data_IF_771382526498
#
_entry.id   IF_771382526498
#
_cell.length_a   1.000
_cell.length_b   1.000
_cell.length_c   1.000
_cell.angle_alpha   90.00
_cell.angle_beta   90.00
_cell.angle_gamma   90.00
#
_symmetry.space_group_name_H-M   'P 1'
#
loop_
_entity.id
_entity.type
_entity.pdbx_description
1 polymer ?
#
# COMPACT_ATOMS: atom_id res chain seq x y z
N UNK A 1 -48.31 26.30 40.20
CA UNK A 1 -47.85 26.01 38.68
C UNK A 1 -46.16 25.81 38.55
N UNK A 2 -45.97 24.53 38.95
CA UNK A 2 -44.62 24.32 39.25
C UNK A 2 -44.07 22.82 38.54
N UNK A 3 -45.51 22.50 38.16
CA UNK A 3 -45.41 20.48 37.59
C UNK A 3 -44.66 20.52 36.30
N UNK A 4 -44.85 21.66 35.35
CA UNK A 4 -44.98 21.88 33.54
C UNK A 4 -43.31 22.06 33.48
N UNK A 5 -42.75 22.38 34.16
CA UNK A 5 -41.04 22.73 34.07
C UNK A 5 -40.16 21.57 33.77
N UNK A 6 -40.75 20.37 34.75
CA UNK A 6 -39.93 19.06 34.75
C UNK A 6 -39.93 17.97 33.63
N UNK A 7 -41.01 18.01 32.68
CA UNK A 7 -41.44 17.53 31.74
C UNK A 7 -40.56 17.71 30.77
N UNK A 8 -39.88 19.16 30.44
CA UNK A 8 -39.10 19.29 29.27
C UNK A 8 -37.94 19.39 28.89
N UNK A 9 -37.11 19.19 30.46
CA UNK A 9 -36.09 18.54 31.04
C UNK A 9 -35.58 17.21 30.47
N UNK A 10 -36.57 15.83 30.50
CA UNK A 10 -36.41 14.86 29.94
C UNK A 10 -36.26 14.44 28.61
N UNK A 11 -37.20 15.48 27.69
CA UNK A 11 -37.22 15.07 26.52
C UNK A 11 -36.04 15.60 26.07
N UNK A 12 -34.66 16.33 26.44
CA UNK A 12 -33.38 16.57 26.07
C UNK A 12 -32.44 15.56 25.69
N UNK A 13 -32.58 14.10 26.95
CA UNK A 13 -31.68 13.16 27.53
C UNK A 13 -32.03 12.38 25.92
N UNK A 14 -32.73 12.11 25.13
CA UNK A 14 -33.33 10.82 24.10
C UNK A 14 -32.66 11.41 22.96
N UNK A 15 -31.95 12.05 22.62
CA UNK A 15 -31.16 12.48 21.45
C UNK A 15 -29.61 12.33 21.38
N UNK A 16 -28.97 11.52 22.28
CA UNK A 16 -27.59 11.32 22.03
C UNK A 16 -27.79 9.72 22.25
N UNK A 17 -28.29 8.51 21.79
CA UNK A 17 -27.85 7.28 21.48
C UNK A 17 -27.71 7.09 19.88
N UNK A 18 -26.09 7.89 19.35
CA UNK A 18 -25.85 7.65 17.50
C UNK A 18 -25.91 5.95 18.48
N UNK A 19 -26.25 5.37 18.02
CA UNK A 19 -26.16 3.69 17.68
C UNK A 19 -24.53 3.19 17.10
N UNK A 20 -24.07 2.69 17.70
CA UNK A 20 -22.83 1.95 17.00
C UNK A 20 -23.14 1.36 15.46
N UNK A 21 -22.93 2.13 14.66
CA UNK A 21 -22.87 2.01 13.30
C UNK A 21 -22.20 0.92 13.06
N UNK A 22 -22.68 0.10 12.75
CA UNK A 22 -22.36 -1.74 12.73
C UNK A 22 -21.21 -1.46 11.35
N UNK A 23 -19.78 -1.03 11.89
CA UNK A 23 -19.09 -1.01 11.00
C UNK A 23 -18.70 -2.53 9.48
N UNK A 24 -19.40 -3.42 9.61
CA UNK A 24 -19.77 -4.51 8.66
C UNK A 24 -20.52 -3.90 7.07
N UNK A 25 -19.80 -3.06 6.62
CA UNK A 25 -19.59 -2.70 5.29
C UNK A 25 -18.37 -1.74 4.88
N UNK A 26 -16.94 -2.30 5.49
CA UNK A 26 -15.96 -2.24 4.65
C UNK A 26 -15.63 -2.74 3.62
N UNK A 27 -16.17 -2.10 2.74
CA UNK A 27 -16.07 -2.56 1.11
C UNK A 27 -16.23 -4.39 0.65
N UNK A 28 -17.37 -4.06 0.32
CA UNK A 28 -17.48 -4.84 -1.10
C UNK A 28 -18.42 -4.19 -2.14
N UNK A 29 -17.22 -3.45 -2.81
CA UNK A 29 -18.00 -3.12 -4.17
C UNK A 29 -16.87 -4.41 -5.22
N UNK A 30 -17.10 -5.38 -5.18
CA UNK A 30 -16.25 -6.10 -6.15
C UNK A 30 -18.63 -6.13 -7.04
N UNK A 31 -18.32 -5.69 -7.88
CA UNK A 31 -19.46 -5.53 -9.25
C UNK A 31 -18.68 -6.93 -9.81
N UNK A 32 -19.06 -7.85 -8.98
CA UNK A 32 -19.08 -9.21 -9.55
C UNK A 32 -20.19 -9.78 -10.42
N UNK A 33 -20.73 -9.46 -11.53
CA UNK A 33 -22.03 -10.01 -12.52
C UNK A 33 -22.09 -11.32 -12.35
N UNK A 34 -23.07 -11.33 -11.55
CA UNK A 34 -23.70 -13.02 -10.74
C UNK A 34 -24.67 -13.09 -11.44
N UNK A 35 -24.72 -13.54 -12.94
CA UNK A 35 -25.15 -13.94 -14.05
C UNK A 35 -24.93 -15.68 -14.51
N UNK A 36 -25.51 -16.84 -13.12
CA UNK A 36 -25.34 -17.93 -14.34
C UNK A 36 -25.46 -19.12 -12.97
N UNK A 37 -26.71 -19.64 -12.24
CA UNK A 37 -26.51 -20.55 -11.54
C UNK A 37 -26.65 -21.80 -12.20
N UNK A 38 -25.84 -22.83 -11.86
CA UNK A 38 -26.03 -24.14 -11.36
C UNK A 38 -24.78 -25.17 -10.83
N UNK A 39 -24.92 -25.86 -9.74
CA UNK A 39 -24.44 -26.85 -9.49
C UNK A 39 -24.41 -28.37 -10.54
N UNK A 40 -23.82 -28.87 -10.91
CA UNK A 40 -23.62 -30.42 -11.15
C UNK A 40 -21.88 -30.77 -11.11
N UNK A 41 -22.24 -32.11 -10.05
CA UNK A 41 -21.05 -32.58 -9.86
C UNK A 41 -20.77 -33.92 -11.17
N UNK A 42 -19.69 -34.27 -11.26
CA UNK A 42 -18.89 -34.51 -12.23
C UNK A 42 -19.67 -36.52 -12.36
N UNK A 43 -19.38 -36.60 -13.92
CA UNK A 43 -19.69 -38.02 -14.20
C UNK A 43 -18.46 -38.62 -15.37
N UNK A 44 -17.49 -39.58 -14.62
CA UNK A 44 -16.55 -40.48 -15.65
C UNK A 44 -16.92 -40.71 -16.58
N UNK A 45 -15.90 -40.44 -17.82
CA UNK A 45 -15.78 -41.39 -19.28
C UNK A 45 -14.29 -41.42 -19.28
N UNK A 46 -13.59 -42.58 -19.14
CA UNK A 46 -12.09 -42.61 -19.50
C UNK A 46 -11.74 -42.62 -21.00
N UNK A 47 -10.67 -42.12 -21.65
CA UNK A 47 -9.88 -42.84 -22.76
C UNK A 47 -8.75 -42.29 -22.38
N UNK A 48 -7.60 -43.45 -21.79
CA UNK A 48 -6.93 -43.83 -22.41
C UNK A 48 -5.76 -43.72 -23.75
N UNK A 49 -5.05 -42.60 -23.97
CA UNK A 49 -4.01 -42.80 -25.18
C UNK A 49 -2.61 -42.47 -24.38
N UNK A 50 -1.91 -43.74 -24.74
CA UNK A 50 0.03 -43.70 -24.32
C UNK A 50 0.44 -43.06 -25.37
N UNK A 51 1.72 -42.72 -25.04
CA UNK A 51 3.11 -42.76 -26.11
C UNK A 51 3.45 -41.49 -26.47
N UNK A 52 4.96 -41.58 -25.83
CA UNK A 52 5.69 -40.57 -26.49
C UNK A 52 7.13 -39.81 -25.84
N UNK A 53 7.86 -40.21 -25.24
CA UNK A 53 9.16 -39.91 -24.63
C UNK A 53 9.84 -39.40 -25.63
N UNK A 54 10.45 -38.04 -24.64
CA UNK A 54 11.21 -37.24 -25.22
C UNK A 54 12.22 -36.41 -23.94
N UNK A 55 13.60 -36.93 -24.40
CA UNK A 55 14.48 -36.02 -22.83
C UNK A 55 15.06 -34.93 -23.72
N UNK A 56 15.13 -34.01 -23.08
CA UNK A 56 15.40 -32.92 -22.95
C UNK A 56 16.40 -32.02 -21.87
N UNK A 57 17.42 -32.45 -21.77
CA UNK A 57 18.20 -31.79 -20.72
C UNK A 57 18.82 -30.51 -21.15
N UNK A 58 18.21 -29.31 -20.95
CA UNK A 58 19.01 -27.81 -21.23
C UNK A 58 19.26 -27.31 -19.77
N UNK A 59 20.83 -27.88 -20.02
CA UNK A 59 22.19 -27.13 -18.94
C UNK A 59 22.01 -25.65 -19.21
N UNK A 60 21.11 -24.82 -18.52
CA UNK A 60 21.14 -23.35 -18.80
C UNK A 60 22.25 -22.87 -17.59
N UNK A 61 23.55 -23.29 -18.09
CA UNK A 61 24.57 -22.22 -17.65
C UNK A 61 24.35 -20.81 -17.03
N UNK A 62 24.45 -20.17 -15.96
CA UNK A 62 23.39 -18.78 -15.46
C UNK A 62 24.94 -18.07 -15.49
N UNK A 63 24.18 -17.58 -17.01
CA UNK A 63 25.62 -16.24 -17.20
C UNK A 63 25.11 -15.31 -16.26
N UNK A 64 26.02 -14.85 -15.35
CA UNK A 64 26.26 -13.71 -14.44
C UNK A 64 26.46 -12.70 -15.46
N UNK A 65 24.63 -12.24 -15.68
CA UNK A 65 24.56 -10.82 -16.16
C UNK A 65 24.97 -9.85 -15.18
N UNK A 66 26.34 -8.86 -15.26
CA UNK A 66 26.17 -7.88 -14.78
C UNK A 66 25.16 -7.06 -14.94
N UNK A 67 24.54 -6.60 -13.89
CA UNK A 67 22.79 -6.30 -14.02
C UNK A 67 23.19 -4.93 -14.08
N UNK A 68 23.18 -4.04 -15.85
CA UNK A 68 23.45 -3.09 -15.90
C UNK A 68 22.20 -2.13 -15.51
N UNK A 69 22.75 -1.16 -14.55
CA UNK A 69 21.84 -0.49 -13.69
C UNK A 69 20.77 0.52 -15.18
N UNK A 70 19.94 0.90 -15.31
CA UNK A 70 18.84 1.28 -15.97
C UNK A 70 19.34 2.47 -16.45
N UNK A 71 19.35 3.10 -17.64
CA UNK A 71 19.56 4.62 -17.49
C UNK A 71 18.65 5.85 -16.81
N UNK A 72 17.68 6.02 -16.67
CA UNK A 72 16.45 6.16 -16.05
C UNK A 72 16.74 6.09 -14.74
N UNK A 73 17.33 5.66 -14.00
CA UNK A 73 17.80 5.89 -12.70
C UNK A 73 19.04 5.68 -12.55
N UNK A 74 19.72 5.93 -13.34
CA UNK A 74 21.68 5.76 -13.09
C UNK A 74 21.92 7.50 -12.44
N UNK A 75 20.85 8.72 -12.20
CA UNK A 75 21.02 9.76 -11.09
C UNK A 75 20.90 9.11 -10.23
N UNK A 76 20.60 8.22 -9.79
CA UNK A 76 20.36 7.67 -8.17
C UNK A 76 21.32 6.73 -7.82
N UNK A 77 22.22 6.79 -6.39
CA UNK A 77 23.08 5.89 -5.78
C UNK A 77 22.97 4.48 -5.48
N UNK A 78 22.69 3.64 -6.20
CA UNK A 78 22.25 2.06 -6.02
C UNK A 78 23.61 1.23 -5.56
N UNK A 79 23.51 0.15 -4.79
CA UNK A 79 24.02 -0.74 -3.86
C UNK A 79 24.32 -1.76 -5.14
N UNK A 80 25.61 -2.15 -5.27
CA UNK A 80 26.09 -3.33 -6.37
C UNK A 80 26.12 -4.41 -5.64
N UNK A 81 27.15 -4.31 -4.95
CA UNK A 81 27.16 -5.56 -3.58
C UNK A 81 26.21 -6.35 -3.21
N UNK A 82 24.77 -5.12 -2.92
CA UNK A 82 23.78 -5.49 -2.01
C UNK A 82 24.00 -5.67 -0.25
N UNK A 83 25.05 -4.85 0.10
CA UNK A 83 25.70 -4.96 1.18
C UNK A 83 26.09 -2.96 2.04
N UNK A 84 26.78 -2.36 0.70
CA UNK A 84 27.14 -0.72 1.11
C UNK A 84 26.59 -0.26 -0.13
N UNK A 85 26.82 1.26 -0.13
CA UNK A 85 26.02 2.30 -1.20
C UNK A 85 24.64 2.48 -1.04
N UNK A 86 23.92 2.13 -0.26
CA UNK A 86 22.44 2.25 -0.09
C UNK A 86 22.39 3.63 0.25
N UNK A 87 21.38 5.17 -0.61
CA UNK A 87 21.31 6.18 -0.57
C UNK A 87 20.98 6.91 0.75
N UNK A 88 20.16 5.77 1.76
CA UNK A 88 19.26 6.14 2.89
C UNK A 88 19.35 5.53 4.15
N UNK A 89 18.73 5.75 5.14
CA UNK A 89 18.35 3.97 5.80
C UNK A 89 17.70 5.11 6.99
N UNK A 90 16.53 4.06 7.53
CA UNK A 90 15.54 4.59 8.27
C UNK A 90 15.28 3.29 9.32
N UNK A 91 14.71 3.31 10.67
CA UNK A 91 14.30 2.33 11.00
C UNK A 91 13.33 1.35 10.80
N UNK A 92 12.42 1.83 10.02
CA UNK A 92 11.04 1.25 9.50
C UNK A 92 11.60 0.14 8.43
N UNK A 93 12.68 0.74 7.86
CA UNK A 93 13.32 -0.15 6.45
C UNK A 93 14.79 -0.83 6.08
N UNK A 94 15.77 -0.24 7.13
CA UNK A 94 17.13 -0.55 7.39
C UNK A 94 17.95 0.28 6.05
N UNK A 95 18.71 0.27 5.62
CA UNK A 95 19.23 0.81 4.75
C UNK A 95 18.47 0.44 3.12
N UNK A 96 18.36 1.72 2.69
CA UNK A 96 17.81 1.69 1.07
C UNK A 96 18.07 2.32 0.38
N UNK A 97 17.59 2.54 -1.44
CA UNK A 97 17.53 3.54 -1.99
C UNK A 97 15.66 3.48 -2.58
N UNK A 98 15.43 4.85 -2.84
CA UNK A 98 14.20 4.73 -3.45
C UNK A 98 14.53 6.09 -4.56
N UNK A 99 14.42 5.74 -5.58
CA UNK A 99 14.55 6.57 -6.52
C UNK A 99 13.43 7.29 -7.92
N UNK A 100 12.89 8.10 -8.03
CA UNK A 100 12.02 8.36 -8.94
C UNK A 100 12.49 7.74 -10.46
N UNK A 101 11.69 7.64 -12.02
CA UNK A 101 12.56 7.40 -12.97
C UNK A 101 12.59 8.58 -13.56
N UNK A 102 13.48 9.25 -14.51
CA UNK A 102 13.24 10.32 -15.42
C UNK A 102 11.99 10.58 -16.06
N UNK A 103 11.19 9.63 -16.04
CA UNK A 103 10.02 9.32 -16.71
C UNK A 103 8.39 9.99 -15.66
N UNK A 104 8.89 10.30 -14.34
CA UNK A 104 8.44 10.69 -13.22
C UNK A 104 7.12 9.44 -12.99
N UNK A 105 6.72 8.82 -13.42
CA UNK A 105 5.56 7.82 -13.37
C UNK A 105 6.05 6.48 -12.60
N UNK A 106 7.78 6.06 -12.67
CA UNK A 106 8.03 4.98 -12.12
C UNK A 106 9.27 4.77 -10.84
N UNK A 107 8.89 4.56 -9.89
CA UNK A 107 9.75 4.49 -8.61
C UNK A 107 10.26 2.95 -8.09
N UNK A 108 11.82 3.47 -8.23
CA UNK A 108 12.25 2.17 -8.17
C UNK A 108 13.23 1.67 -6.58
N UNK A 109 12.72 0.80 -6.21
CA UNK A 109 13.39 0.48 -4.40
C UNK A 109 14.46 -0.42 -4.76
N UNK A 110 15.41 -0.26 -3.60
CA UNK A 110 16.65 -1.52 -3.04
C UNK A 110 16.47 -1.26 -1.64
N UNK A 111 16.16 -2.54 -0.85
CA UNK A 111 16.84 -2.68 0.29
C UNK A 111 17.49 -3.36 0.55
N UNK A 112 18.71 -3.07 1.78
CA UNK A 112 20.00 -3.84 2.19
C UNK A 112 19.25 -5.40 2.55
N UNK A 113 18.05 -4.84 3.53
CA UNK A 113 17.68 -6.36 4.58
C UNK A 113 16.47 -6.54 3.47
N UNK A 114 16.66 -7.66 2.92
CA UNK A 114 15.18 -8.50 2.46
C UNK A 114 13.90 -8.55 3.46
N UNK A 115 12.90 -8.35 2.52
CA UNK A 115 11.90 -8.08 3.86
C UNK A 115 10.85 -9.76 3.17
N UNK A 116 11.04 -10.17 4.16
CA UNK A 116 9.93 -11.55 4.07
C UNK A 116 9.16 -12.10 4.10
N UNK A 117 8.82 -11.37 5.01
CA UNK A 117 7.55 -11.15 6.23
C UNK A 117 6.50 -10.53 5.87
N UNK A 118 6.57 -9.39 5.09
CA UNK A 118 5.46 -8.61 4.31
C UNK A 118 5.63 -8.13 3.06
N UNK A 119 4.78 -7.59 2.15
CA UNK A 119 5.17 -6.67 0.95
C UNK A 119 5.31 -5.54 1.27
N UNK A 120 6.21 -4.57 0.60
CA UNK A 120 6.90 -2.87 0.91
C UNK A 120 5.56 -2.25 -0.36
N UNK A 121 4.53 -1.47 0.20
CA UNK A 121 3.91 -0.75 -0.23
C UNK A 121 4.51 0.62 -0.81
N UNK A 122 4.31 1.32 -2.19
CA UNK A 122 4.41 2.28 -2.37
C UNK A 122 3.30 3.11 -2.64
N UNK A 123 2.84 4.62 -1.90
CA UNK A 123 1.50 5.27 -2.56
C UNK A 123 1.73 6.14 -3.23
N UNK A 124 1.77 6.92 -4.38
CA UNK A 124 1.72 8.00 -5.01
C UNK A 124 1.44 9.29 -4.62
N UNK A 125 2.03 10.39 -4.03
CA UNK A 125 2.20 11.36 -3.49
C UNK A 125 2.23 12.56 -4.38
N UNK A 126 1.74 13.46 -3.99
CA UNK A 126 2.00 15.17 -4.85
C UNK A 126 2.32 15.62 -3.39
N UNK A 127 3.18 16.84 -3.77
CA UNK A 127 3.74 17.53 -2.62
C UNK A 127 3.51 18.86 -3.44
N UNK A 128 3.11 19.93 -2.82
CA UNK A 128 2.72 21.05 -3.07
C UNK A 128 3.64 22.01 -2.22
N UNK A 129 4.73 21.73 -1.72
CA UNK A 129 6.01 22.33 -0.78
C UNK A 129 5.29 22.35 1.16
N UNK A 130 4.26 22.84 1.09
CA UNK A 130 3.19 22.76 2.52
C UNK A 130 2.62 21.63 2.99
N UNK A 131 2.21 20.93 2.25
CA UNK A 131 1.41 19.56 1.92
C UNK A 131 1.64 18.73 1.07
N UNK A 132 1.55 17.57 1.58
CA UNK A 132 1.55 16.21 1.01
C UNK A 132 0.11 15.44 0.80
N UNK A 133 -0.51 15.09 -0.16
CA UNK A 133 -1.47 14.19 -0.80
C UNK A 133 -1.56 13.53 -1.73
N UNK A 134 -1.72 12.01 -0.84
CA UNK A 134 -1.92 10.87 -1.93
C UNK A 134 -2.86 10.93 -3.15
N UNK A 135 -2.29 10.56 -4.56
CA UNK A 135 -2.83 10.44 -5.31
C UNK A 135 -2.89 9.64 -6.39
N UNK A 136 -3.12 8.26 -5.80
CA UNK A 136 -3.29 7.22 -6.19
C UNK A 136 -3.05 5.94 -5.54
N UNK A 137 -3.90 4.76 -5.90
CA UNK A 137 -3.68 3.46 -5.65
C UNK A 137 -2.47 3.21 -4.43
N UNK A 138 -1.65 2.30 -3.71
CA UNK A 138 -1.03 1.91 -2.97
C UNK A 138 -0.15 0.37 -4.13
N UNK A 139 1.23 0.63 -4.51
CA UNK A 139 0.90 -0.49 -5.69
C UNK A 139 2.27 -1.26 -4.59
N UNK A 140 2.18 -2.53 -4.28
CA UNK A 140 2.72 -3.59 -3.25
C UNK A 140 3.56 -4.43 -3.77
N UNK A 141 4.97 -4.70 -2.94
CA UNK A 141 5.60 -6.11 -3.94
C UNK A 141 6.32 -6.34 -2.95
N UNK A 142 6.96 -7.44 -3.22
CA UNK A 142 8.24 -8.70 -2.53
C UNK A 142 9.15 -8.40 -2.34
N UNK A 143 10.00 -7.96 -1.90
CA UNK A 143 11.55 -7.13 -1.68
C UNK A 143 12.82 -8.10 -1.32
N UNK A 144 13.00 -9.65 -1.97
CA UNK A 144 13.08 -10.51 -1.01
C UNK A 144 14.96 -10.52 -1.77
N UNK A 145 15.82 -9.98 -2.14
CA UNK A 145 17.07 -9.86 -2.47
C UNK A 145 17.55 -8.22 -2.06
N UNK A 146 18.80 -8.52 -1.69
CA UNK A 146 19.29 -6.68 -1.83
C UNK A 146 20.11 -6.22 -2.41
N UNK A 147 20.34 -7.39 -4.12
CA UNK A 147 21.65 -6.74 -4.85
C UNK A 147 20.32 -6.41 -6.13
N UNK A 148 18.80 -6.52 -6.01
CA UNK A 148 18.07 -6.72 -7.14
C UNK A 148 17.38 -4.98 -6.59
N UNK A 149 17.25 -4.26 -8.11
CA UNK A 149 16.59 -3.20 -7.99
C UNK A 149 14.88 -3.67 -8.30
N UNK A 150 14.15 -2.90 -7.53
CA UNK A 150 12.63 -3.57 -8.13
C UNK A 150 12.08 -2.02 -8.55
N UNK A 151 11.27 -2.06 -9.30
CA UNK A 151 10.97 -1.30 -10.47
C UNK A 151 9.03 -1.56 -9.76
N UNK A 152 8.19 -0.35 -9.65
CA UNK A 152 7.11 -0.16 -9.34
C UNK A 152 6.49 1.24 -10.18
N UNK A 153 5.26 0.84 -10.93
CA UNK A 153 5.26 1.92 -11.49
C UNK A 153 3.64 2.30 -11.27
N UNK A 154 3.30 3.39 -10.68
CA UNK A 154 2.65 3.92 -10.20
C UNK A 154 1.21 4.93 -10.71
N UNK A 155 0.56 5.09 -10.48
CA UNK A 155 -1.06 5.54 -10.60
C UNK A 155 -1.08 6.71 -10.25
N UNK A 156 -1.73 7.87 -11.01
CA UNK A 156 -2.83 9.47 -10.76
C UNK A 156 -4.10 8.36 -10.83
N UNK A 157 -4.32 7.93 -9.99
CA UNK A 157 -5.68 7.28 -10.26
C UNK A 157 -7.23 7.63 -9.05
N UNK A 158 -6.44 8.54 -8.40
CA UNK A 158 -7.06 9.47 -7.62
C UNK A 158 -8.03 10.01 -7.95
N UNK A 159 -9.68 9.86 -7.60
CA UNK A 159 -10.48 11.01 -8.33
C UNK A 159 -10.77 12.24 -8.01
N UNK A 160 -10.83 13.53 -8.27
CA UNK A 160 -10.21 14.63 -8.18
C UNK A 160 -8.77 15.26 -8.07
N UNK A 161 -8.35 14.31 -8.03
CA UNK A 161 -6.25 14.01 -8.09
C UNK A 161 -5.36 13.70 -9.47
N UNK A 162 -6.79 13.04 -10.32
CA UNK A 162 -5.86 12.63 -11.88
C UNK A 162 -4.96 13.50 -12.79
N UNK A 163 -4.46 15.02 -12.39
CA UNK A 163 -4.18 16.10 -13.27
C UNK A 163 -2.99 16.30 -12.53
N UNK A 164 -2.78 16.07 -11.21
CA UNK A 164 -1.52 15.76 -10.18
C UNK A 164 0.16 14.92 -10.66
N UNK A 165 1.28 15.36 -10.33
CA UNK A 165 2.09 14.43 -10.70
C UNK A 165 2.19 14.23 -9.52
N UNK A 166 3.47 13.10 -9.85
CA UNK A 166 3.79 12.38 -8.46
C UNK A 166 5.14 12.99 -8.32
N UNK A 167 5.37 13.72 -7.16
CA UNK A 167 6.16 14.47 -6.87
C UNK A 167 7.42 13.50 -5.30
N UNK A 168 6.15 12.71 -4.96
CA UNK A 168 6.86 11.89 -3.78
C UNK A 168 6.05 10.64 -3.80
N UNK A 169 6.64 9.74 -3.16
CA UNK A 169 5.99 8.73 -2.33
C UNK A 169 6.00 8.34 -0.71
N UNK A 170 5.21 7.38 -0.30
CA UNK A 170 4.73 7.31 0.77
C UNK A 170 5.59 5.86 1.15
N UNK A 171 5.95 5.27 1.51
CA UNK A 171 6.84 3.58 1.65
C UNK A 171 6.56 2.92 3.39
N UNK A 172 5.91 1.80 3.13
CA UNK A 172 5.71 1.46 4.49
C UNK A 172 5.55 -0.09 4.24
N UNK A 173 6.03 -1.16 5.09
CA UNK A 173 5.88 -2.48 5.34
C UNK A 173 3.88 -2.13 4.94
N UNK A 174 3.67 -3.50 4.02
CA UNK A 174 2.27 -4.19 4.61
C UNK A 174 2.36 -4.94 5.65
N UNK A 175 2.35 -4.38 6.90
CA UNK A 175 1.90 -4.99 8.31
C UNK A 175 0.68 -4.06 9.01
N UNK A 176 0.33 -4.51 9.95
CA UNK A 176 -0.41 -4.51 11.45
C UNK A 176 0.39 -3.60 12.08
N UNK A 177 -0.40 -2.76 12.32
CA UNK A 177 0.51 -1.94 13.76
C UNK A 177 -0.57 -1.56 14.87
N UNK A 178 -0.67 -1.32 15.95
CA UNK A 178 -1.58 -1.10 16.81
C UNK A 178 -1.44 0.73 16.50
N UNK A 179 -2.15 0.86 16.53
CA UNK A 179 -2.20 2.61 16.30
C UNK A 179 -3.05 3.28 17.38
N UNK A 180 -3.00 4.51 17.90
CA UNK A 180 -3.32 5.17 19.09
C UNK A 180 -5.09 5.85 18.48
N UNK A 181 -5.91 5.73 19.71
CA UNK A 181 -6.95 6.91 19.35
C UNK A 181 -6.55 8.39 18.12
N UNK A 182 -7.25 8.37 17.13
CA UNK A 182 -9.17 7.41 16.93
C UNK A 182 -9.18 6.09 16.28
N UNK A 183 -7.68 5.75 15.63
CA UNK A 183 -7.83 4.33 15.38
C UNK A 183 -7.90 3.10 16.07
N UNK A 184 -7.07 3.31 17.44
CA UNK A 184 -7.68 2.18 18.69
C UNK A 184 -7.52 0.85 18.81
N UNK A 185 -6.89 0.56 17.25
CA UNK A 185 -6.89 -1.35 16.98
C UNK A 185 -6.00 -1.45 16.12
N UNK A 186 -5.61 -2.28 15.86
CA UNK A 186 -4.66 -3.37 14.69
C UNK A 186 -5.17 -2.91 12.98
N UNK A 187 -4.31 -2.21 12.49
CA UNK A 187 -4.63 -1.90 10.99
C UNK A 187 -3.65 -2.11 9.95
N UNK A 188 -3.70 -2.39 9.34
CA UNK A 188 -2.64 -2.70 8.00
C UNK A 188 -2.03 -0.90 7.88
N UNK A 189 -1.00 -0.60 7.21
CA UNK A 189 -0.04 0.27 7.48
C UNK A 189 -0.73 1.10 6.44
N UNK A 190 -0.58 0.38 4.98
CA UNK A 190 -1.22 1.37 4.15
C UNK A 190 -2.57 2.26 3.98
N UNK A 191 -3.53 0.71 4.59
CA UNK A 191 -5.00 1.50 4.79
C UNK A 191 -4.77 2.79 6.21
N UNK A 192 -4.30 2.13 6.94
CA UNK A 192 -4.29 3.61 8.42
C UNK A 192 -3.54 5.26 7.61
N UNK A 193 -2.80 4.84 6.74
CA UNK A 193 -2.24 6.15 6.09
C UNK A 193 -3.39 6.73 5.02
N UNK A 194 -3.95 5.73 4.15
CA UNK A 194 -4.76 5.97 3.11
C UNK A 194 -6.22 6.96 4.20
N UNK A 195 -6.31 6.22 5.15
CA UNK A 195 -8.38 6.72 5.98
C UNK A 195 -7.38 7.65 6.92
N UNK A 196 -6.32 8.22 7.25
CA UNK A 196 -5.69 9.13 8.17
C UNK A 196 -6.10 9.96 7.29
N UNK A 197 -5.10 10.30 5.67
CA UNK A 197 -5.43 11.22 4.36
C UNK A 197 -6.79 11.58 3.84
N UNK A 198 -7.91 10.64 3.82
CA UNK A 198 -8.96 11.07 3.21
C UNK A 198 -10.04 11.90 4.64
N UNK A 199 -9.67 11.27 5.68
CA UNK A 199 -10.33 12.12 6.88
C UNK A 199 -10.09 13.19 7.01
N UNK A 200 -8.61 13.75 6.89
CA UNK A 200 -7.84 14.57 6.60
C UNK A 200 -8.72 15.97 5.76
N UNK A 201 -8.52 15.32 4.51
CA UNK A 201 -9.16 16.17 3.30
C UNK A 201 -10.73 16.14 3.18
N UNK A 202 -11.25 15.27 3.54
CA UNK A 202 -12.79 15.35 3.54
C UNK A 202 -13.54 16.00 4.69
N UNK A 203 -12.52 16.03 5.87
CA UNK A 203 -13.39 16.58 7.18
C UNK A 203 -12.34 17.79 7.88
N UNK A 204 -11.33 18.26 7.00
CA UNK A 204 -10.23 18.67 8.18
C UNK A 204 -9.71 18.25 9.47
N UNK A 205 -9.89 17.38 9.63
CA UNK A 205 -9.28 16.71 10.57
C UNK A 205 -7.81 15.66 10.86
N UNK A 206 -7.11 15.64 11.60
CA UNK A 206 -5.70 15.72 11.59
C UNK A 206 -5.76 14.75 12.18
N UNK A 207 -6.52 13.98 13.13
CA UNK A 207 -6.28 13.82 14.63
C UNK A 207 -6.06 12.10 13.86
N UNK A 208 -6.75 11.46 13.06
CA UNK A 208 -5.92 10.33 12.46
C UNK A 208 -4.75 10.10 12.40
N UNK A 209 -4.44 11.07 11.55
CA UNK A 209 -2.79 11.44 10.36
C UNK A 209 -2.03 11.21 11.97
N UNK A 210 -1.92 12.26 13.21
CA UNK A 210 -1.43 12.24 14.09
C UNK A 210 -1.10 11.21 14.59
N UNK A 211 -2.21 10.56 14.46
CA UNK A 211 -2.36 8.82 15.40
C UNK A 211 -1.35 7.65 14.33
N UNK A 212 -1.56 7.99 12.76
CA UNK A 212 -0.54 7.36 12.10
C UNK A 212 0.81 7.52 12.29
N UNK A 213 1.11 8.98 12.13
CA UNK A 213 2.68 9.59 12.62
C UNK A 213 2.87 9.06 13.63
N UNK A 214 2.45 8.81 14.96
CA UNK A 214 2.74 8.64 16.09
C UNK A 214 3.90 7.24 16.09
N UNK A 215 3.19 6.40 15.33
CA UNK A 215 3.51 4.71 15.14
C UNK A 215 4.58 4.96 14.43
N UNK A 216 4.96 5.76 13.62
CA UNK A 216 6.24 6.06 12.59
C UNK A 216 6.63 5.15 11.64
N UNK A 217 5.58 4.12 11.17
CA UNK A 217 6.10 2.54 10.41
C UNK A 217 5.88 2.74 8.78
N UNK A 218 6.51 4.10 8.56
CA UNK A 218 6.61 4.60 7.28
C UNK A 218 8.29 5.29 6.81
N UNK A 219 8.39 5.44 5.17
CA UNK A 219 9.22 6.62 5.16
C UNK A 219 8.69 7.04 4.06
N UNK A 220 8.70 8.55 4.23
CA UNK A 220 8.36 9.87 2.95
C UNK A 220 9.41 10.07 2.35
N UNK A 221 9.01 9.73 1.05
CA UNK A 221 9.77 10.06 -0.11
C UNK A 221 10.07 11.50 -0.60
N UNK A 222 10.55 12.90 -0.74
CA UNK A 222 10.40 13.80 -2.35
C UNK A 222 11.35 13.58 -2.90
N UNK A 223 10.54 14.00 -4.46
CA UNK A 223 12.04 13.89 -5.61
C UNK A 223 12.05 15.26 -6.22
#
# INVERSE_FOLDING_TARGET
MKKSSLILLISLLIASCDAPRDRRTAYSSNSYNQSNGFIQNPTSTGTTTTGGSDSSSDDSSEETTESTIPAEIQHCTWSSDGVSGFAESHTHLGEYTVCQSTNKKDVWIQVKTPITDSQVCIIPTHNSGSSSVYIGEPRCLMISDSKKIYKVTLYTNRSGYTNFSITGAMVMKDKAYFYPSPFYQYVLSPDAYIYCSQFLDQYKDSSYCNAFKSVGQYVYKVF
#
